data_IF_821387780594
#
_entry.id   IF_821387780594
#
_cell.length_a   1.000
_cell.length_b   1.000
_cell.length_c   1.000
_cell.angle_alpha   90.00
_cell.angle_beta   90.00
_cell.angle_gamma   90.00
#
_symmetry.space_group_name_H-M   'P 1'
#
loop_
_entity.id
_entity.type
_entity.pdbx_description
1 polymer ?
#
# COMPACT_ATOMS: atom_id res chain seq x y z
N UNK A 1 -15.01 -5.96 0.83
CA UNK A 1 -16.18 -6.76 1.80
C UNK A 1 -16.44 -6.08 3.24
N UNK A 2 -17.59 -6.91 3.74
CA UNK A 2 -18.22 -6.67 5.06
C UNK A 2 -18.88 -5.15 5.41
N UNK A 3 -19.37 -4.45 4.07
CA UNK A 3 -20.03 -3.11 3.97
C UNK A 3 -21.38 -2.92 4.77
N UNK A 4 -22.42 -4.38 4.39
CA UNK A 4 -23.50 -4.58 4.74
C UNK A 4 -23.47 -4.72 6.57
N UNK A 5 -22.61 -5.69 7.28
CA UNK A 5 -22.76 -6.38 8.21
C UNK A 5 -22.23 -4.96 9.18
N UNK A 6 -20.69 -4.07 8.81
CA UNK A 6 -20.53 -2.86 9.17
C UNK A 6 -21.27 -2.11 9.52
N UNK A 7 -22.06 -1.27 8.64
CA UNK A 7 -23.03 -0.58 9.08
C UNK A 7 -24.06 -0.94 9.77
N UNK A 8 -25.11 -2.13 9.73
CA UNK A 8 -25.55 -2.93 10.48
C UNK A 8 -24.90 -2.88 12.19
N UNK A 9 -23.48 -2.79 11.74
CA UNK A 9 -22.78 -2.62 13.35
C UNK A 9 -22.54 -1.91 13.89
N UNK A 10 -22.28 -0.35 13.71
CA UNK A 10 -22.23 0.61 13.81
C UNK A 10 -23.48 1.13 14.46
N UNK A 11 -25.00 0.57 14.16
CA UNK A 11 -26.11 1.29 15.15
C UNK A 11 -26.47 0.37 16.60
N UNK A 12 -25.66 -0.78 16.28
CA UNK A 12 -25.55 -1.43 18.17
C UNK A 12 -25.94 -0.59 19.18
N UNK A 13 -24.76 0.64 19.42
CA UNK A 13 -24.93 1.16 20.89
C UNK A 13 -26.19 1.73 21.10
N UNK A 14 -27.29 1.92 19.95
CA UNK A 14 -27.99 3.05 19.68
C UNK A 14 -29.10 1.99 19.33
N UNK A 15 -29.32 1.10 19.23
CA UNK A 15 -29.98 -0.08 18.78
C UNK A 15 -30.83 0.58 17.49
N UNK A 16 -30.61 1.12 17.00
CA UNK A 16 -31.17 2.03 15.89
C UNK A 16 -31.17 1.14 14.63
N UNK A 17 -31.20 -0.18 14.95
CA UNK A 17 -31.08 -1.21 13.20
C UNK A 17 -32.72 -1.04 12.40
N UNK A 18 -33.72 -0.58 13.03
CA UNK A 18 -35.10 0.18 12.50
C UNK A 18 -34.36 1.10 11.28
N UNK A 19 -33.14 1.84 11.30
CA UNK A 19 -32.54 2.97 10.12
C UNK A 19 -31.67 2.73 9.56
N UNK A 20 -31.15 1.43 9.81
CA UNK A 20 -30.23 0.80 8.71
C UNK A 20 -31.14 0.69 6.92
N UNK A 21 -30.26 0.92 6.48
CA UNK A 21 -30.91 1.24 4.59
C UNK A 21 -29.41 1.02 3.94
N UNK A 22 -28.78 0.32 4.29
CA UNK A 22 -27.88 -0.19 3.95
C UNK A 22 -28.07 -1.73 2.76
N UNK A 23 -28.16 -1.82 1.65
CA UNK A 23 -28.88 -3.20 0.89
C UNK A 23 -27.34 -3.67 -0.05
N UNK A 24 -27.46 -4.81 -0.34
CA UNK A 24 -26.82 -5.52 -0.91
C UNK A 24 -27.20 -6.39 -2.46
N UNK A 25 -27.34 -5.51 -3.18
CA UNK A 25 -27.97 -6.44 -4.24
C UNK A 25 -26.97 -6.91 -5.74
N UNK A 26 -26.79 -8.02 -6.11
CA UNK A 26 -26.06 -8.97 -6.99
C UNK A 26 -24.71 -8.20 -6.73
N UNK A 27 -24.18 -8.48 -5.51
CA UNK A 27 -22.98 -8.47 -5.29
C UNK A 27 -22.72 -6.93 -5.17
N UNK A 28 -23.79 -5.94 -5.17
CA UNK A 28 -22.79 -4.51 -4.83
C UNK A 28 -23.81 -4.36 -3.75
N UNK A 29 -23.06 -3.32 -3.15
CA UNK A 29 -23.49 -2.66 -1.87
C UNK A 29 -24.05 -1.19 -2.20
N UNK A 30 -25.05 -1.04 -2.04
CA UNK A 30 -25.47 0.13 -1.82
C UNK A 30 -25.79 0.87 -0.54
N UNK A 31 -25.27 1.89 0.33
CA UNK A 31 -25.66 2.81 1.07
C UNK A 31 -26.73 3.70 1.20
N UNK A 32 -27.50 3.25 1.75
CA UNK A 32 -28.63 4.27 1.94
C UNK A 32 -27.92 5.59 2.55
N UNK A 33 -29.12 6.75 2.73
CA UNK A 33 -28.58 8.05 3.25
C UNK A 33 -27.94 8.08 5.08
N UNK A 34 -29.65 6.97 5.13
CA UNK A 34 -29.08 7.23 6.86
C UNK A 34 -28.19 6.53 7.66
N UNK A 35 -27.44 5.30 6.79
CA UNK A 35 -26.37 4.95 7.53
C UNK A 35 -24.94 5.09 6.71
N UNK A 36 -25.05 6.24 5.76
CA UNK A 36 -24.27 6.97 5.35
C UNK A 36 -23.59 8.31 5.93
N UNK A 37 -25.05 8.65 6.18
CA UNK A 37 -24.75 9.96 6.85
C UNK A 37 -24.59 9.51 8.68
N UNK A 38 -24.52 8.67 8.97
CA UNK A 38 -24.06 8.38 10.08
C UNK A 38 -22.48 7.69 10.89
N UNK A 39 -22.35 6.83 9.34
CA UNK A 39 -20.86 6.47 9.14
C UNK A 39 -19.84 8.09 8.65
N UNK A 40 -20.33 9.31 8.33
CA UNK A 40 -19.50 10.23 8.31
C UNK A 40 -19.17 10.86 9.65
N UNK A 41 -20.19 10.77 10.23
CA UNK A 41 -20.46 11.41 11.86
C UNK A 41 -19.54 10.68 12.57
N UNK A 42 -19.65 9.28 12.56
CA UNK A 42 -19.01 8.62 13.40
C UNK A 42 -17.10 8.50 13.00
N UNK A 43 -16.93 8.79 11.35
CA UNK A 43 -15.37 9.20 11.09
C UNK A 43 -14.96 10.75 11.46
N UNK A 44 -15.83 11.54 11.44
CA UNK A 44 -15.37 12.77 12.16
C UNK A 44 -15.31 12.69 13.66
N UNK A 45 -16.12 12.29 14.80
CA UNK A 45 -15.80 11.70 15.77
C UNK A 45 -14.84 10.73 16.21
N UNK A 46 -13.78 10.64 15.48
CA UNK A 46 -12.68 9.82 15.73
C UNK A 46 -12.30 8.33 15.86
N UNK A 47 -11.29 7.80 16.32
CA UNK A 47 -10.85 6.28 16.13
C UNK A 47 -12.05 5.59 17.34
N UNK A 48 -12.25 5.84 18.00
CA UNK A 48 -13.26 5.44 19.19
C UNK A 48 -15.00 4.79 18.75
N UNK A 49 -15.07 5.76 17.51
CA UNK A 49 -16.27 5.68 17.01
C UNK A 49 -16.60 5.05 15.90
N UNK A 50 -15.04 5.20 15.21
CA UNK A 50 -15.67 4.96 13.77
C UNK A 50 -15.25 3.22 13.48
N UNK A 51 -15.18 2.29 14.56
CA UNK A 51 -14.94 1.00 14.65
C UNK A 51 -15.83 0.06 13.59
N UNK A 52 -16.49 0.55 13.17
CA UNK A 52 -16.86 -0.48 12.15
C UNK A 52 -16.10 0.16 11.01
N UNK A 53 -15.29 0.97 10.31
CA UNK A 53 -14.46 0.92 9.46
C UNK A 53 -13.47 -0.30 9.42
N UNK A 54 -13.05 -1.28 10.38
CA UNK A 54 -12.29 -1.90 10.63
C UNK A 54 -13.11 -3.35 10.18
N UNK A 55 -13.89 -3.12 10.23
CA UNK A 55 -15.32 -4.30 9.65
C UNK A 55 -15.08 -4.94 7.91
N UNK A 56 -14.77 -3.47 7.37
CA UNK A 56 -14.56 -3.52 6.08
C UNK A 56 -13.19 -3.82 5.43
N UNK A 57 -13.52 -5.04 4.61
CA UNK A 57 -11.84 -5.67 4.30
C UNK A 57 -11.56 -4.95 3.08
N UNK A 58 -10.58 -4.89 2.22
CA UNK A 58 -9.61 -5.40 1.41
C UNK A 58 -9.05 -5.88 1.08
N UNK A 59 -8.68 -6.67 -0.14
CA UNK A 59 -7.50 -7.59 -0.56
C UNK A 59 -7.05 -7.04 -1.80
N UNK A 60 -6.31 -6.73 -1.96
CA UNK A 60 -5.16 -6.22 -3.16
C UNK A 60 -3.77 -7.10 -3.39
N UNK A 61 -3.17 -7.47 -4.29
CA UNK A 61 -1.74 -7.24 -4.76
C UNK A 61 -1.07 -6.37 -5.05
N UNK A 62 0.01 -5.95 -4.44
CA UNK A 62 0.56 -4.59 -4.32
C UNK A 62 2.30 -5.15 -4.64
N UNK A 63 2.58 -4.30 -5.83
CA UNK A 63 3.96 -4.88 -6.13
C UNK A 63 4.89 -3.44 -5.74
N UNK A 64 5.72 -3.42 -5.26
CA UNK A 64 6.33 -2.01 -4.54
C UNK A 64 7.69 -2.13 -3.98
N UNK A 65 8.59 -1.13 -4.19
CA UNK A 65 10.25 -1.07 -3.37
C UNK A 65 10.24 -1.17 -2.19
N UNK A 66 10.95 -2.01 -1.73
CA UNK A 66 11.44 -2.19 -0.02
C UNK A 66 11.19 -1.36 0.86
N UNK A 67 11.72 0.18 0.02
CA UNK A 67 11.35 1.01 1.33
C UNK A 67 10.27 1.70 1.26
N UNK A 68 9.33 1.44 0.04
CA UNK A 68 8.18 1.73 0.34
C UNK A 68 7.04 0.52 1.46
N UNK A 69 7.34 -0.73 1.52
CA UNK A 69 7.00 -1.69 2.32
C UNK A 69 7.52 -0.96 3.76
N UNK A 70 8.59 -0.63 3.72
CA UNK A 70 9.19 -0.11 5.13
C UNK A 70 8.25 0.82 5.58
N UNK A 71 7.38 1.73 5.04
CA UNK A 71 6.40 2.55 5.21
C UNK A 71 5.38 2.66 5.65
N UNK A 72 4.77 1.34 4.77
CA UNK A 72 3.91 0.35 4.49
C UNK A 72 3.65 -0.53 6.15
N UNK A 73 4.77 -0.74 6.62
CA UNK A 73 4.55 -1.50 7.51
C UNK A 73 4.51 -0.37 9.36
N UNK A 74 4.28 0.58 9.04
CA UNK A 74 4.03 1.58 10.14
C UNK A 74 2.45 1.29 10.61
N UNK A 75 1.84 1.23 9.55
CA UNK A 75 0.17 0.72 9.39
C UNK A 75 -0.55 -0.55 9.74
N UNK A 76 0.68 -1.55 9.71
CA UNK A 76 0.48 -2.86 9.87
C UNK A 76 -0.70 -3.17 10.76
N UNK A 77 -0.81 -2.45 11.71
CA UNK A 77 -2.05 -2.95 12.64
C UNK A 77 -3.79 -3.21 12.33
N UNK A 78 -3.86 -4.40 12.35
CA UNK A 78 -5.17 -4.98 11.32
C UNK A 78 -5.25 -5.14 10.14
N UNK A 79 -3.65 -5.65 9.46
CA UNK A 79 -3.25 -5.57 8.40
C UNK A 79 -3.09 -7.54 8.09
N UNK A 80 -3.15 -8.23 6.95
CA UNK A 80 -2.39 -9.32 6.92
C UNK A 80 -1.61 -9.34 5.62
N UNK A 81 -0.43 -9.50 5.65
CA UNK A 81 0.22 -9.95 4.29
C UNK A 81 1.32 -11.29 3.82
N UNK A 82 0.92 -11.50 2.70
CA UNK A 82 1.81 -12.87 2.11
C UNK A 82 2.64 -12.55 1.14
N UNK A 83 3.92 -12.31 1.23
CA UNK A 83 5.02 -11.88 0.55
C UNK A 83 5.29 -12.63 -0.61
N UNK A 84 5.79 -12.27 -1.49
CA UNK A 84 6.70 -12.70 -2.45
C UNK A 84 8.44 -12.83 -1.06
N UNK A 85 8.99 -14.20 -1.01
CA UNK A 85 9.94 -14.06 -0.92
C UNK A 85 11.01 -13.78 -1.73
N UNK A 86 12.08 -12.36 -1.16
CA UNK A 86 13.12 -12.40 -1.40
C UNK A 86 14.01 -13.12 -1.28
N UNK A 87 14.46 -13.91 0.46
CA UNK A 87 15.48 -14.69 0.52
C UNK A 87 15.36 -15.83 -0.82
N UNK A 88 14.25 -16.53 -1.06
CA UNK A 88 13.78 -17.36 -1.19
C UNK A 88 13.84 -17.20 -2.89
N UNK A 89 14.00 -16.32 -3.71
CA UNK A 89 13.71 -15.74 -4.94
C UNK A 89 14.61 -15.26 -5.69
N UNK A 90 15.33 -14.33 -4.96
CA UNK A 90 16.42 -13.33 -4.99
C UNK A 90 17.29 -14.08 -6.40
N UNK A 91 17.54 -15.86 -5.68
CA UNK A 91 18.35 -16.73 -7.16
C UNK A 91 17.89 -17.24 -8.47
N UNK A 92 16.23 -17.11 -8.38
CA UNK A 92 15.64 -18.27 -8.85
C UNK A 92 15.68 -17.12 -10.58
N UNK A 93 15.20 -16.03 -10.77
CA UNK A 93 14.90 -15.04 -11.84
C UNK A 93 16.24 -14.49 -12.35
N UNK A 94 16.59 -13.69 -13.47
CA UNK A 94 17.80 -13.01 -13.12
C UNK A 94 17.51 -11.63 -12.77
N UNK A 95 18.25 -11.11 -12.87
CA UNK A 95 18.40 -10.00 -11.87
C UNK A 95 18.75 -8.60 -12.84
N UNK A 96 17.72 -8.09 -13.27
CA UNK A 96 17.86 -7.27 -14.42
C UNK A 96 17.10 -5.61 -13.50
N UNK A 97 17.24 -4.44 -14.48
CA UNK A 97 15.96 -3.53 -14.11
C UNK A 97 14.63 -3.19 -13.61
N UNK A 98 13.90 -4.03 -14.02
CA UNK A 98 13.03 -4.28 -13.70
C UNK A 98 12.35 -4.84 -12.69
N UNK A 99 13.69 -5.75 -12.08
CA UNK A 99 13.06 -6.19 -10.27
C UNK A 99 13.44 -4.55 -9.65
N UNK A 100 13.79 -3.52 -9.97
CA UNK A 100 13.95 -2.58 -8.83
C UNK A 100 12.54 -1.39 -9.61
N UNK A 101 12.61 -0.02 -8.66
CA UNK A 101 11.46 0.72 -8.82
C UNK A 101 11.95 1.56 -9.49
N UNK A 102 12.34 1.91 -10.79
CA UNK A 102 13.07 2.73 -11.58
C UNK A 102 11.50 3.77 -12.32
N UNK A 103 10.87 3.99 -11.68
CA UNK A 103 9.67 5.16 -12.79
C UNK A 103 9.97 6.42 -12.72
N UNK A 104 10.64 7.04 -11.55
CA UNK A 104 11.49 8.79 -11.92
C UNK A 104 12.64 8.80 -11.53
N UNK A 105 13.36 7.25 -11.95
CA UNK A 105 14.62 7.38 -12.24
C UNK A 105 15.25 8.43 -13.31
N UNK A 106 16.48 9.18 -12.67
CA UNK A 106 16.90 9.99 -13.52
C UNK A 106 18.16 9.94 -13.36
N UNK A 107 18.63 9.12 -14.27
CA UNK A 107 20.65 9.04 -14.44
C UNK A 107 21.05 10.20 -14.33
N UNK A 108 20.78 11.56 -14.53
CA UNK A 108 22.16 12.42 -14.19
C UNK A 108 21.16 13.87 -13.81
N UNK A 109 20.82 13.89 -12.70
CA UNK A 109 20.67 15.29 -11.60
C UNK A 109 21.04 16.01 -11.60
N UNK A 110 21.37 17.31 -12.86
CA UNK A 110 22.12 18.47 -12.82
C UNK A 110 21.48 19.59 -11.56
N UNK A 111 22.32 19.95 -10.59
CA UNK A 111 22.55 21.10 -9.69
C UNK A 111 22.73 22.02 -9.66
N UNK A 112 22.58 23.48 -9.41
CA UNK A 112 23.37 24.29 -9.02
C UNK A 112 24.99 24.28 -8.72
N UNK A 113 24.86 23.30 -7.53
CA UNK A 113 26.21 23.02 -6.72
C UNK A 113 26.98 21.87 -7.77
N UNK A 114 26.13 20.97 -8.79
CA UNK A 114 26.81 20.34 -9.23
C UNK A 114 26.32 19.10 -10.26
N UNK A 115 27.17 18.24 -10.75
CA UNK A 115 26.27 17.27 -11.97
C UNK A 115 25.90 15.72 -10.49
N UNK A 116 24.93 15.42 -10.44
CA UNK A 116 24.77 13.97 -9.75
C UNK A 116 24.61 13.10 -11.10
N UNK A 117 25.59 12.02 -11.11
CA UNK A 117 25.06 10.84 -12.08
C UNK A 117 25.64 9.40 -11.50
N UNK A 118 24.47 8.62 -11.86
CA UNK A 118 24.21 7.43 -11.24
C UNK A 118 23.95 6.26 -11.83
N UNK A 119 23.68 6.33 -13.05
CA UNK A 119 23.89 5.32 -14.23
C UNK A 119 24.69 4.05 -14.19
N UNK A 120 26.39 4.56 -14.58
CA UNK A 120 27.42 3.62 -14.35
C UNK A 120 27.05 2.91 -12.66
N UNK A 121 27.08 3.57 -11.59
CA UNK A 121 26.66 3.26 -10.29
C UNK A 121 25.57 2.09 -10.68
N UNK A 122 24.74 2.23 -10.78
CA UNK A 122 23.48 1.24 -11.14
C UNK A 122 23.92 0.17 -11.98
N UNK A 123 24.08 0.26 -13.23
CA UNK A 123 25.18 -0.91 -13.99
C UNK A 123 25.56 -1.44 -13.16
N UNK A 124 26.87 -1.36 -12.60
CA UNK A 124 27.71 -2.05 -11.40
C UNK A 124 26.93 -2.69 -10.36
N UNK A 125 25.90 -1.87 -9.83
CA UNK A 125 25.34 -2.77 -9.14
C UNK A 125 24.25 -4.23 -9.83
N UNK A 126 23.62 -3.67 -10.90
CA UNK A 126 23.12 -4.82 -11.33
C UNK A 126 23.36 -5.78 -11.73
N UNK A 127 24.80 -5.58 -12.45
CA UNK A 127 25.82 -6.71 -13.30
C UNK A 127 26.37 -7.51 -11.64
N UNK A 128 26.76 -6.54 -11.10
CA UNK A 128 27.37 -7.28 -10.04
C UNK A 128 26.61 -8.14 -9.24
N UNK A 129 25.49 -8.17 -9.05
CA UNK A 129 24.18 -8.67 -8.13
C UNK A 129 23.73 -9.71 -9.36
N UNK A 130 24.00 -9.82 -10.38
CA UNK A 130 23.27 -10.79 -11.55
C UNK A 130 24.96 -11.99 -11.43
N UNK A 131 25.92 -11.53 -11.77
CA UNK A 131 27.04 -11.99 -11.59
C UNK A 131 27.22 -13.22 -10.47
N UNK A 132 27.02 -12.27 -8.69
CA UNK A 132 26.64 -13.31 -8.05
C UNK A 132 26.14 -14.27 -7.51
N UNK A 133 24.63 -13.87 -8.38
CA UNK A 133 23.40 -15.00 -8.68
C UNK A 133 24.02 -16.23 -9.61
N UNK A 134 24.73 -15.79 -10.83
CA UNK A 134 25.42 -16.78 -11.45
C UNK A 134 26.28 -17.61 -10.91
N UNK A 135 27.09 -17.25 -10.13
CA UNK A 135 28.37 -17.91 -9.19
C UNK A 135 27.14 -18.72 -7.88
N UNK A 136 26.17 -18.01 -7.61
CA UNK A 136 25.06 -19.21 -6.64
C UNK A 136 25.11 -20.52 -6.72
N UNK A 137 24.39 -20.24 -8.62
CA UNK A 137 23.62 -21.22 -8.71
C UNK A 137 24.50 -22.40 -9.05
N UNK A 138 25.57 -21.85 -9.13
CA UNK A 138 26.97 -23.05 -10.16
C UNK A 138 27.21 -23.83 -8.57
N UNK A 139 27.57 -22.80 -7.52
CA UNK A 139 28.47 -23.09 -6.47
C UNK A 139 27.42 -23.94 -4.98
N UNK A 140 25.99 -23.00 -4.98
CA UNK A 140 25.58 -23.42 -3.71
C UNK A 140 25.73 -22.43 -2.55
N UNK A 141 26.88 -21.93 -2.81
CA UNK A 141 27.62 -21.22 -1.40
C UNK A 141 26.73 -20.02 -0.74
N UNK A 142 26.32 -20.51 0.33
CA UNK A 142 25.65 -19.33 1.08
C UNK A 142 26.39 -18.52 1.84
N UNK A 143 27.35 -17.87 1.08
CA UNK A 143 28.42 -17.07 2.01
C UNK A 143 27.90 -15.89 0.53
N UNK A 144 28.13 -16.19 -0.65
CA UNK A 144 27.54 -15.64 -1.91
C UNK A 144 25.89 -15.13 -1.82
N UNK A 145 24.87 -15.91 -1.60
CA UNK A 145 23.35 -15.71 -0.93
C UNK A 145 23.43 -14.57 0.10
N UNK A 146 24.37 -14.92 0.59
CA UNK A 146 24.47 -13.89 1.92
C UNK A 146 24.46 -12.16 1.45
N UNK A 147 26.09 -12.48 1.00
CA UNK A 147 26.37 -11.28 -0.28
C UNK A 147 25.21 -10.14 -0.61
N UNK A 148 24.47 -10.83 -1.52
CA UNK A 148 23.39 -10.73 -2.38
C UNK A 148 22.38 -9.60 -1.89
N UNK A 149 21.65 -10.58 -0.46
CA UNK A 149 20.80 -10.05 0.16
C UNK A 149 21.50 -9.01 0.94
N UNK A 150 22.93 -8.62 1.50
CA UNK A 150 23.85 -7.30 1.68
C UNK A 150 23.73 -6.36 0.99
N UNK A 151 23.77 -6.55 -0.20
CA UNK A 151 23.76 -5.73 -1.33
C UNK A 151 22.74 -5.32 -1.89
N UNK A 152 21.42 -5.71 -1.70
CA UNK A 152 19.84 -5.84 -2.36
C UNK A 152 19.73 -3.93 -2.03
N UNK A 153 19.98 -3.23 -3.36
CA UNK A 153 18.77 -2.42 -2.91
C UNK A 153 17.52 -1.84 -2.56
N UNK A 154 17.45 -0.81 -1.30
CA UNK A 154 16.23 -0.56 -1.32
C UNK A 154 14.78 -0.45 -2.02
N UNK A 155 15.39 -0.10 -3.60
CA UNK A 155 14.75 -0.19 -4.87
C UNK A 155 14.12 -1.76 -5.23
N UNK A 156 14.64 -2.62 -4.58
CA UNK A 156 14.39 -3.89 -4.76
C UNK A 156 12.44 -4.29 -5.21
N UNK A 157 11.64 -4.61 -6.10
CA UNK A 157 10.21 -4.52 -6.03
C UNK A 157 10.13 -6.30 -5.19
N UNK A 158 9.24 -5.79 -4.72
CA UNK A 158 8.29 -6.91 -3.50
C UNK A 158 6.87 -7.02 -3.81
N UNK A 159 6.82 -8.22 -4.27
CA UNK A 159 4.90 -8.43 -4.98
C UNK A 159 4.15 -8.64 -3.33
N UNK A 160 3.25 -7.93 -2.60
CA UNK A 160 2.62 -9.13 -1.32
C UNK A 160 1.14 -8.89 -1.75
N UNK A 161 0.16 -10.10 -1.43
CA UNK A 161 -1.03 -10.47 -1.18
C UNK A 161 -1.45 -9.32 0.05
N UNK A 162 -2.23 -8.71 0.02
CA UNK A 162 -2.58 -7.74 1.49
C UNK A 162 -3.99 -7.65 1.69
N UNK A 163 -4.47 -8.10 2.99
CA UNK A 163 -5.56 -7.55 3.55
C UNK A 163 -5.54 -6.47 4.30
N UNK A 164 -6.59 -5.44 4.05
CA UNK A 164 -6.45 -4.50 5.20
C UNK A 164 -7.47 -4.02 5.42
N UNK A 165 -7.97 -2.95 6.48
CA UNK A 165 -9.14 -2.57 6.47
C UNK A 165 -9.38 -0.59 5.84
N UNK A 166 -10.70 -0.24 6.11
CA UNK A 166 -11.12 0.71 5.21
C UNK A 166 -10.65 2.37 6.23
N UNK A 167 -10.53 1.19 7.70
CA UNK A 167 -9.39 2.23 8.67
C UNK A 167 -8.37 2.63 8.41
N UNK A 168 -7.40 1.49 8.13
CA UNK A 168 -6.36 1.32 7.49
C UNK A 168 -5.90 2.18 6.79
N UNK A 169 -6.57 2.43 5.38
CA UNK A 169 -6.95 3.15 4.34
C UNK A 169 -6.83 4.82 4.82
N UNK A 170 -8.36 4.88 5.08
CA UNK A 170 -8.65 6.66 5.74
C UNK A 170 -7.05 7.00 5.96
N UNK A 171 -6.18 5.74 7.67
CA UNK A 171 -5.32 6.80 7.91
C UNK A 171 -3.87 6.87 7.09
N UNK A 172 -3.80 6.18 6.13
CA UNK A 172 -2.63 5.99 4.91
C UNK A 172 -2.60 6.90 4.04
N UNK A 173 -4.15 7.63 4.09
CA UNK A 173 -4.59 8.43 2.96
C UNK A 173 -5.05 9.44 3.44
N UNK A 174 -4.62 9.76 4.73
CA UNK A 174 -5.53 11.39 5.20
C UNK A 174 -4.30 12.75 4.67
N UNK A 175 -5.15 13.47 4.98
CA UNK A 175 -4.62 14.66 3.84
C UNK A 175 -3.31 14.93 4.56
N UNK A 176 -2.90 14.65 6.11
CA UNK A 176 -1.71 15.41 7.07
C UNK A 176 -0.57 13.95 6.28
N UNK A 177 -0.94 13.04 5.85
CA UNK A 177 -0.04 11.64 5.33
C UNK A 177 0.49 11.96 3.79
N UNK A 178 -0.88 12.50 3.63
CA UNK A 178 -0.75 12.75 1.70
C UNK A 178 0.08 14.02 1.56
N UNK A 179 0.26 14.89 2.22
CA UNK A 179 1.05 15.99 2.47
C UNK A 179 2.57 16.22 2.96
N UNK A 180 2.91 15.10 3.68
CA UNK A 180 3.92 14.62 4.09
C UNK A 180 4.78 13.11 3.37
N UNK A 181 4.27 12.61 2.46
CA UNK A 181 4.77 11.67 1.92
C UNK A 181 5.15 11.86 0.74
N UNK A 182 6.40 11.71 0.25
CA UNK A 182 7.27 12.20 -1.30
C UNK A 182 7.59 11.05 -1.94
N UNK A 183 6.61 9.94 -1.30
CA UNK A 183 7.31 8.79 -2.57
C UNK A 183 5.80 9.27 -3.72
N UNK A 184 6.36 8.77 -4.44
CA UNK A 184 5.56 9.10 -5.63
C UNK A 184 4.42 7.91 -5.87
N UNK A 185 4.87 6.86 -5.18
CA UNK A 185 4.41 5.24 -5.69
C UNK A 185 3.31 5.66 -4.61
N UNK A 186 3.17 6.56 -3.06
CA UNK A 186 2.21 6.27 -2.45
C UNK A 186 1.43 7.18 -2.64
N UNK A 187 1.99 8.39 -2.66
CA UNK A 187 0.93 9.93 -2.57
C UNK A 187 0.28 10.10 -3.90
N UNK A 188 0.72 9.04 -5.14
CA UNK A 188 -0.07 9.48 -6.47
C UNK A 188 -0.58 7.82 -6.54
N UNK A 189 0.71 6.79 -7.11
CA UNK A 189 0.00 5.25 -7.28
C UNK A 189 -1.16 4.81 -6.42
N UNK A 190 -1.02 4.10 -5.17
CA UNK A 190 -1.23 3.98 -3.94
C UNK A 190 -2.76 5.09 -3.45
N UNK A 191 -2.90 6.09 -3.65
CA UNK A 191 -3.99 6.76 -3.04
C UNK A 191 -4.84 6.90 -4.67
N UNK A 192 -4.58 6.85 -5.77
CA UNK A 192 -5.28 7.05 -6.71
C UNK A 192 -5.88 5.92 -7.25
N UNK A 193 -5.20 4.69 -6.50
CA UNK A 193 -6.08 3.32 -6.51
C UNK A 193 -7.09 2.98 -5.45
N UNK A 194 -6.90 3.90 -4.20
CA UNK A 194 -7.74 3.62 -2.75
C UNK A 194 -9.12 4.46 -3.38
N UNK A 195 -8.85 5.86 -4.40
CA UNK A 195 -10.01 6.44 -4.97
C UNK A 195 -10.76 5.85 -6.00
N UNK A 196 -10.62 4.54 -6.56
CA UNK A 196 -11.45 3.55 -6.65
C UNK A 196 -12.10 2.78 -5.92
N UNK A 197 -11.84 2.47 -4.99
CA UNK A 197 -12.72 1.82 -3.93
C UNK A 197 -14.15 2.13 -3.62
N UNK A 198 -15.01 1.32 -3.51
CA UNK A 198 -16.26 1.84 -3.08
C UNK A 198 -15.77 2.73 -2.12
N UNK A 199 -17.07 3.44 -2.21
CA UNK A 199 -17.46 4.40 -1.10
C UNK A 199 -16.07 5.59 -0.54
N UNK A 200 -15.00 5.28 -1.64
CA UNK A 200 -14.28 5.60 -1.13
C UNK A 200 -13.87 7.18 -1.08
N UNK A 201 -14.41 7.75 -1.84
CA UNK A 201 -14.47 9.66 -1.21
C UNK A 201 -15.58 9.93 0.01
N UNK A 202 -16.36 9.12 0.59
CA UNK A 202 -17.43 9.34 1.80
C UNK A 202 -16.88 8.62 2.75
N UNK A 203 -15.85 7.88 3.02
CA UNK A 203 -15.43 6.95 3.82
C UNK A 203 -13.87 7.22 4.18
N UNK A 204 -13.21 6.94 3.27
CA UNK A 204 -11.75 7.15 2.65
C UNK A 204 -11.25 8.52 2.86
N UNK A 205 -11.92 9.30 2.07
CA UNK A 205 -11.24 10.80 1.62
C UNK A 205 -12.28 11.87 2.52
N UNK A 206 -12.45 11.52 3.27
CA UNK A 206 -14.04 11.94 3.74
C UNK A 206 -13.49 14.01 3.93
N UNK A 207 -11.56 14.47 4.02
CA UNK A 207 -11.88 15.85 4.63
C UNK A 207 -11.48 16.58 2.62
N UNK A 208 -11.64 15.63 1.38
CA UNK A 208 -11.93 15.74 0.01
C UNK A 208 -13.38 16.17 -0.18
N UNK A 209 -14.16 15.83 0.51
CA UNK A 209 -16.02 15.64 0.28
C UNK A 209 -15.81 17.58 0.03
N UNK A 210 -16.19 17.83 -1.21
CA UNK A 210 -16.40 18.95 -2.18
C UNK A 210 -17.28 20.37 -1.62
N UNK A 211 -16.45 21.59 -1.53
CA UNK A 211 -17.30 22.51 -1.63
C UNK A 211 -18.16 22.25 -3.03
N UNK A 212 -19.23 21.83 -2.85
CA UNK A 212 -20.16 21.94 -3.97
C UNK A 212 -20.75 23.53 -3.80
#
# INVERSE_FOLDING_TARGET
YGFKRALKGMRNPLESWHKNDTVEENGKVVIGENDLGLAQRLIKAGSEHRKFMRQIFVSVDITAPLYWWKEFDTYKVGTTANSTSTMHKLATTPITDECFEMDDYDAVIMLDEGIVETETLWNNIISTLEGMRQVYLRTKDKRIWKEMIRLLPSAWQQTRTVTMTYENLLAMCSKGQRRFHKLTEWSKSFIDWARTLPYAQELIFPDEAVNI
#
